data_IF_137376036309
#
_entry.id   IF_137376036309
#
_cell.length_a   1.000
_cell.length_b   1.000
_cell.length_c   1.000
_cell.angle_alpha   90.00
_cell.angle_beta   90.00
_cell.angle_gamma   90.00
#
_symmetry.space_group_name_H-M   'P 1'
#
loop_
_entity.id
_entity.type
_entity.pdbx_description
1 polymer ?
#
# COMPACT_ATOMS: atom_id res chain seq x y z
N UNK A 1 14.74 19.19 -16.20
CA UNK A 1 16.01 18.51 -16.01
C UNK A 1 15.75 16.66 -16.22
N UNK A 2 16.05 16.36 -16.67
CA UNK A 2 15.90 15.07 -17.51
C UNK A 2 16.86 13.73 -16.29
N UNK A 3 16.05 13.07 -15.47
CA UNK A 3 16.82 12.35 -14.25
C UNK A 3 17.18 11.06 -15.49
N UNK A 4 18.44 11.26 -15.05
CA UNK A 4 19.62 10.47 -15.94
C UNK A 4 19.33 8.71 -15.55
N UNK A 5 19.03 8.14 -16.50
CA UNK A 5 18.91 6.87 -16.59
C UNK A 5 20.13 5.86 -15.78
N UNK A 6 19.79 5.04 -14.71
CA UNK A 6 20.87 4.61 -14.31
C UNK A 6 21.38 3.18 -15.07
N UNK A 7 22.28 3.77 -16.10
CA UNK A 7 22.73 2.25 -16.85
C UNK A 7 24.01 1.67 -16.54
N UNK A 8 24.05 0.58 -16.53
CA UNK A 8 24.88 -0.23 -15.77
C UNK A 8 25.20 -0.12 -13.70
N UNK A 9 24.04 0.36 -13.95
CA UNK A 9 24.35 0.40 -11.98
C UNK A 9 23.28 -0.20 -11.47
N UNK A 10 23.40 -0.61 -10.32
CA UNK A 10 22.71 -1.70 -9.40
C UNK A 10 21.54 -1.30 -8.77
N UNK A 11 20.44 -1.87 -8.97
CA UNK A 11 19.58 -1.55 -8.15
C UNK A 11 19.70 -1.06 -6.83
N UNK A 12 19.09 0.12 -5.86
CA UNK A 12 19.37 0.54 -4.90
C UNK A 12 18.27 -0.18 -3.40
N UNK A 13 18.55 -0.16 -2.70
CA UNK A 13 17.36 -0.66 -1.13
C UNK A 13 16.79 -0.43 -1.63
N UNK A 14 16.41 0.93 -2.08
CA UNK A 14 15.15 1.49 -1.98
C UNK A 14 14.28 0.57 -2.83
N UNK A 15 15.11 0.71 -4.35
CA UNK A 15 14.42 0.07 -5.15
C UNK A 15 14.05 -1.61 -5.28
N UNK A 16 14.90 -2.04 -4.87
CA UNK A 16 14.69 -3.58 -4.39
C UNK A 16 13.40 -3.45 -3.28
N UNK A 17 13.34 -2.61 -2.49
CA UNK A 17 12.17 -2.85 -1.95
C UNK A 17 11.03 -2.78 -1.93
N UNK A 18 11.33 -1.47 -2.82
CA UNK A 18 9.69 -1.77 -3.89
C UNK A 18 9.86 -2.40 -4.71
N UNK A 19 10.20 -3.48 -5.44
CA UNK A 19 9.88 -4.54 -5.89
C UNK A 19 9.33 -5.24 -5.64
N UNK A 20 10.11 -5.83 -4.26
CA UNK A 20 9.60 -6.79 -3.68
C UNK A 20 8.24 -6.13 -2.64
N UNK A 21 7.58 -5.28 -2.93
CA UNK A 21 6.75 -4.70 -2.47
C UNK A 21 5.23 -4.92 -3.44
N UNK A 22 5.43 -5.10 -4.81
CA UNK A 22 5.02 -4.89 -5.78
C UNK A 22 4.19 -7.05 -5.70
N UNK A 23 2.74 -6.60 -6.43
CA UNK A 23 1.92 -7.76 -6.62
C UNK A 23 1.37 -7.71 -8.41
N UNK A 24 1.82 -7.18 -8.55
CA UNK A 24 2.01 -6.58 -10.24
C UNK A 24 2.87 -5.66 -10.87
N UNK A 25 3.28 -6.17 -12.14
CA UNK A 25 4.07 -5.15 -12.92
C UNK A 25 3.83 -5.37 -14.50
N UNK A 26 3.95 -4.38 -15.32
CA UNK A 26 3.71 -4.47 -16.69
C UNK A 26 5.41 -4.87 -17.55
N UNK A 27 5.32 -5.71 -18.28
CA UNK A 27 6.34 -6.47 -19.13
C UNK A 27 5.89 -5.99 -20.76
N UNK A 28 7.04 -4.91 -21.22
CA UNK A 28 6.82 -4.45 -22.38
C UNK A 28 8.22 -5.23 -23.23
N UNK A 29 7.56 -5.40 -24.26
CA UNK A 29 8.68 -6.92 -24.84
C UNK A 29 8.38 -6.31 -26.56
N UNK A 30 9.27 -6.65 -27.26
CA UNK A 30 9.08 -6.95 -28.54
C UNK A 30 9.12 -7.78 -29.39
N UNK A 31 8.29 -8.04 -30.52
CA UNK A 31 8.74 -9.02 -31.60
C UNK A 31 10.58 -8.46 -32.64
N UNK A 32 10.65 -9.95 -33.03
CA UNK A 32 11.93 -9.52 -33.99
C UNK A 32 12.05 -8.44 -34.92
N UNK A 33 10.64 -7.96 -35.05
CA UNK A 33 10.46 -6.85 -36.03
C UNK A 33 10.47 -5.53 -35.51
N UNK A 34 10.41 -5.44 -34.29
CA UNK A 34 10.40 -4.35 -33.23
C UNK A 34 8.64 -3.98 -32.86
N UNK A 35 7.69 -4.69 -33.37
CA UNK A 35 6.45 -4.73 -32.77
C UNK A 35 6.23 -4.76 -31.25
N UNK A 36 5.84 -3.20 -31.19
CA UNK A 36 5.75 -3.10 -29.61
C UNK A 36 4.54 -4.31 -28.75
N UNK A 37 5.07 -4.93 -27.78
CA UNK A 37 3.84 -5.75 -26.99
C UNK A 37 3.79 -5.17 -25.41
N UNK A 38 2.96 -5.42 -24.71
CA UNK A 38 2.65 -4.97 -23.37
C UNK A 38 1.82 -6.05 -22.63
N UNK A 39 2.45 -6.75 -21.57
CA UNK A 39 1.80 -7.39 -21.03
C UNK A 39 1.52 -7.58 -19.60
N UNK A 40 0.10 -7.60 -19.02
CA UNK A 40 0.40 -7.49 -17.19
C UNK A 40 0.86 -8.58 -16.71
N UNK A 41 1.46 -8.73 -15.76
CA UNK A 41 1.99 -9.75 -15.33
C UNK A 41 1.49 -9.07 -13.66
N UNK A 42 1.21 -10.45 -12.70
CA UNK A 42 0.40 -10.58 -11.75
C UNK A 42 0.60 -11.57 -10.66
N UNK A 43 0.93 -11.25 -9.22
CA UNK A 43 1.22 -12.85 -8.49
C UNK A 43 1.09 -12.30 -6.93
N UNK A 44 1.52 -12.74 -6.03
CA UNK A 44 1.88 -12.15 -4.77
C UNK A 44 2.43 -11.30 -4.36
N UNK A 45 2.46 -9.98 -3.60
CA UNK A 45 3.49 -9.49 -3.16
C UNK A 45 4.84 -10.25 -2.99
N UNK A 46 5.93 -9.51 -4.00
CA UNK A 46 7.29 -9.90 -4.21
C UNK A 46 7.42 -11.28 -4.80
N UNK A 47 6.29 -11.76 -5.88
CA UNK A 47 6.75 -12.91 -6.86
C UNK A 47 7.65 -12.45 -7.98
N UNK A 48 7.74 -10.83 -8.05
CA UNK A 48 9.11 -10.65 -8.80
C UNK A 48 10.31 -10.54 -7.98
N UNK A 49 11.15 -11.26 -7.93
CA UNK A 49 12.25 -11.59 -7.30
C UNK A 49 13.39 -10.88 -7.39
N UNK A 50 14.10 -10.07 -6.57
CA UNK A 50 15.35 -9.80 -6.86
C UNK A 50 16.51 -10.66 -6.50
N UNK A 51 17.50 -11.42 -7.34
CA UNK A 51 17.64 -12.46 -6.89
C UNK A 51 19.15 -12.12 -6.61
N UNK A 52 19.88 -10.95 -7.34
CA UNK A 52 20.78 -9.81 -6.56
C UNK A 52 20.36 -8.05 -7.12
N UNK A 53 21.58 -7.57 -6.80
CA UNK A 53 21.41 -6.19 -7.15
C UNK A 53 21.26 -5.73 -8.81
N UNK A 54 21.89 -7.08 -10.51
CA UNK A 54 21.82 -6.51 -11.35
C UNK A 54 20.71 -7.56 -11.97
N UNK A 55 20.30 -9.06 -10.98
CA UNK A 55 19.54 -9.95 -11.80
C UNK A 55 18.07 -9.79 -10.93
N UNK A 56 17.05 -9.93 -11.31
CA UNK A 56 15.69 -10.43 -11.03
C UNK A 56 15.18 -11.36 -11.95
N UNK A 57 14.37 -12.17 -11.33
CA UNK A 57 13.32 -12.82 -12.29
C UNK A 57 11.82 -13.37 -11.66
N UNK A 58 11.23 -14.19 -12.55
CA UNK A 58 10.02 -14.80 -11.87
C UNK A 58 9.61 -15.53 -12.62
N UNK A 59 8.68 -16.54 -12.21
CA UNK A 59 8.30 -17.64 -12.42
C UNK A 59 6.75 -17.76 -13.26
N UNK A 60 7.09 -18.32 -14.63
CA UNK A 60 6.13 -18.89 -15.41
C UNK A 60 5.25 -20.06 -15.20
N UNK A 61 3.66 -19.85 -15.11
CA UNK A 61 3.34 -20.36 -14.26
C UNK A 61 1.84 -21.68 -15.41
N UNK A 62 1.85 -22.95 -15.35
CA UNK A 62 0.71 -23.33 -16.09
C UNK A 62 -0.55 -22.44 -16.50
N UNK A 63 -0.84 -22.52 -17.68
CA UNK A 63 -2.54 -21.94 -18.42
C UNK A 63 -1.92 -20.70 -18.57
N UNK A 64 -1.03 -19.91 -18.66
CA UNK A 64 -1.04 -19.01 -19.50
C UNK A 64 -0.89 -19.10 -20.47
N UNK A 65 -2.05 -18.89 -21.56
CA UNK A 65 -1.95 -19.40 -22.75
C UNK A 65 -1.28 -18.20 -23.82
N UNK A 66 -0.79 -17.34 -23.43
CA UNK A 66 -0.25 -16.15 -24.13
C UNK A 66 0.98 -16.29 -24.11
N UNK A 67 1.65 -16.28 -25.30
CA UNK A 67 3.00 -16.91 -25.30
C UNK A 67 3.51 -15.88 -26.11
N UNK A 68 2.51 -14.46 -26.46
CA UNK A 68 3.81 -13.60 -27.33
C UNK A 68 5.17 -13.28 -26.27
N UNK A 69 4.74 -12.80 -25.46
CA UNK A 69 6.18 -12.51 -24.60
C UNK A 69 7.29 -13.18 -24.47
N UNK A 70 6.88 -14.75 -24.55
CA UNK A 70 7.71 -15.82 -24.57
C UNK A 70 8.57 -15.88 -25.54
N UNK A 71 7.70 -15.50 -26.71
CA UNK A 71 7.95 -15.73 -28.21
C UNK A 71 9.05 -14.45 -28.75
N UNK A 72 8.95 -13.05 -28.37
CA UNK A 72 9.96 -12.12 -28.25
C UNK A 72 11.03 -12.33 -27.23
N UNK A 73 10.85 -12.90 -26.10
CA UNK A 73 11.95 -13.17 -25.00
C UNK A 73 13.27 -14.23 -26.17
N UNK A 74 12.65 -15.19 -26.78
CA UNK A 74 13.25 -15.92 -27.80
C UNK A 74 13.90 -15.47 -28.50
N UNK A 75 13.51 -14.44 -29.12
CA UNK A 75 13.57 -13.54 -30.71
C UNK A 75 14.24 -12.27 -30.59
N UNK A 76 14.22 -11.46 -29.50
CA UNK A 76 14.83 -9.77 -28.88
C UNK A 76 14.32 -10.13 -27.30
N UNK A 77 16.12 -10.61 -26.51
CA UNK A 77 15.98 -10.60 -25.17
C UNK A 77 15.60 -8.95 -24.82
N UNK A 78 15.53 -7.97 -25.50
CA UNK A 78 15.28 -6.74 -24.72
C UNK A 78 13.81 -6.64 -24.28
N UNK A 79 13.67 -6.28 -23.05
CA UNK A 79 12.14 -6.24 -22.67
C UNK A 79 12.37 -4.58 -21.36
N UNK A 80 11.41 -3.82 -21.12
CA UNK A 80 10.99 -2.92 -20.37
C UNK A 80 10.15 -3.48 -19.29
N UNK A 81 10.01 -3.55 -17.55
CA UNK A 81 9.45 -3.93 -16.76
C UNK A 81 9.08 -2.59 -15.67
N UNK A 82 7.59 -2.33 -15.88
CA UNK A 82 6.76 -0.94 -15.57
C UNK A 82 6.20 -1.31 -13.99
N UNK A 83 6.40 -1.13 -13.13
CA UNK A 83 6.35 -1.25 -12.08
C UNK A 83 5.27 0.08 -11.18
N UNK A 84 4.40 0.21 -11.10
CA UNK A 84 3.49 1.07 -10.49
C UNK A 84 3.09 1.02 -8.81
N UNK A 85 3.14 2.18 -8.02
CA UNK A 85 2.32 2.23 -7.06
C UNK A 85 1.13 3.61 -7.35
N UNK A 86 0.06 3.11 -7.03
CA UNK A 86 -0.94 4.35 -7.22
C UNK A 86 -0.84 5.32 -5.49
N UNK A 87 -1.02 5.09 -4.55
CA UNK A 87 -1.43 5.03 -3.52
C UNK A 87 0.22 6.12 -3.21
N UNK A 88 1.27 5.70 -3.14
CA UNK A 88 2.67 6.78 -3.45
C UNK A 88 2.38 7.21 -4.74
N UNK A 89 2.01 7.14 -5.31
CA UNK A 89 2.33 8.17 -6.74
C UNK A 89 3.81 7.68 -6.95
N UNK A 90 4.18 6.26 -7.18
CA UNK A 90 5.86 6.06 -7.83
C UNK A 90 5.44 4.79 -8.52
N UNK A 91 6.83 5.16 -9.31
CA UNK A 91 6.89 4.34 -10.68
C UNK A 91 8.12 4.28 -10.85
N UNK A 92 8.67 2.73 -10.94
CA UNK A 92 9.92 2.22 -10.95
C UNK A 92 9.71 1.59 -12.48
N UNK A 93 10.53 2.14 -13.58
CA UNK A 93 11.13 1.64 -15.01
C UNK A 93 12.50 0.88 -14.77
N UNK A 94 12.57 -0.71 -15.46
CA UNK A 94 13.94 -1.63 -15.49
C UNK A 94 13.63 -2.11 -16.94
N UNK A 95 15.10 -1.35 -17.86
CA UNK A 95 15.45 -2.13 -18.94
C UNK A 95 15.91 -3.53 -18.46
N UNK A 96 15.80 -4.31 -19.18
CA UNK A 96 16.53 -6.03 -19.14
C UNK A 96 16.80 -6.41 -20.17
N UNK A 97 17.51 -7.87 -20.42
CA UNK A 97 17.97 -8.49 -21.14
C UNK A 97 17.41 -9.65 -20.07
N UNK A 98 15.87 -10.34 -21.24
CA UNK A 98 15.64 -11.38 -20.79
C UNK A 98 16.43 -12.84 -20.98
N UNK A 99 16.23 -13.53 -20.15
CA UNK A 99 16.92 -15.27 -20.61
C UNK A 99 15.45 -16.18 -20.09
N UNK A 100 15.14 -16.94 -20.98
CA UNK A 100 13.98 -18.07 -20.43
C UNK A 100 14.71 -19.28 -20.29
N UNK A 101 14.28 -19.75 -18.73
CA UNK A 101 14.87 -20.76 -18.00
C UNK A 101 14.34 -22.35 -18.32
N UNK A 102 13.64 -22.81 -18.90
CA UNK A 102 13.70 -24.38 -19.29
C UNK A 102 14.10 -25.69 -18.44
N UNK A 103 12.95 -26.62 -18.07
CA UNK A 103 13.84 -28.22 -18.06
C UNK A 103 14.76 -27.52 -16.30
N UNK A 104 16.01 -28.49 -16.02
CA UNK A 104 16.49 -28.52 -14.50
C UNK A 104 16.95 -26.96 -14.57
N UNK A 105 16.30 -26.38 -13.33
CA UNK A 105 16.77 -25.23 -12.56
C UNK A 105 18.01 -25.26 -12.05
N UNK A 106 18.77 -24.07 -12.23
CA UNK A 106 20.21 -23.90 -11.23
C UNK A 106 19.65 -23.66 -9.75
N UNK A 107 20.72 -23.62 -8.98
CA UNK A 107 20.75 -23.73 -7.37
C UNK A 107 20.12 -22.13 -7.10
N UNK A 108 20.93 -20.99 -7.77
CA UNK A 108 20.91 -20.15 -8.22
C UNK A 108 19.06 -19.15 -8.45
N UNK A 109 18.96 -20.18 -9.34
CA UNK A 109 17.00 -19.71 -9.41
C UNK A 109 16.05 -20.54 -8.78
N UNK A 110 16.46 -21.22 -7.77
CA UNK A 110 15.50 -21.73 -7.12
C UNK A 110 14.57 -20.66 -5.94
N UNK A 111 15.37 -19.51 -5.51
CA UNK A 111 14.27 -17.96 -4.83
C UNK A 111 12.53 -18.02 -5.85
N UNK A 112 13.41 -18.38 -7.25
CA UNK A 112 11.72 -18.03 -8.20
C UNK A 112 10.95 -19.12 -7.99
N UNK A 113 10.90 -20.76 -7.63
CA UNK A 113 10.15 -21.60 -7.67
C UNK A 113 9.33 -21.37 -6.43
N UNK A 114 10.47 -20.36 -5.56
CA UNK A 114 9.47 -20.78 -4.01
C UNK A 114 8.54 -20.10 -4.18
N UNK A 115 8.17 -18.84 -5.20
CA UNK A 115 7.28 -17.68 -5.30
C UNK A 115 5.85 -18.39 -5.49
N UNK A 116 5.79 -20.01 -6.07
CA UNK A 116 4.46 -20.76 -6.66
C UNK A 116 4.01 -20.83 -5.35
N UNK A 117 2.84 -20.99 -5.23
CA UNK A 117 1.26 -21.18 -4.12
C UNK A 117 0.61 -22.71 -4.65
N UNK A 118 1.42 -23.46 -5.32
CA UNK A 118 0.64 -24.96 -5.47
C UNK A 118 0.48 -24.67 -7.33
N UNK A 119 0.80 -23.98 -7.80
CA UNK A 119 1.25 -23.44 -9.77
C UNK A 119 2.01 -24.36 -9.54
N UNK A 120 1.76 -25.21 -10.82
CA UNK A 120 3.13 -25.68 -11.63
C UNK A 120 3.81 -25.09 -12.44
N UNK A 121 5.25 -24.38 -12.23
CA UNK A 121 6.00 -23.56 -12.48
C UNK A 121 6.71 -24.34 -14.08
N UNK A 122 5.82 -23.76 -15.34
CA UNK A 122 6.68 -24.16 -16.47
C UNK A 122 7.96 -23.59 -16.94
N UNK A 123 8.58 -22.82 -16.83
CA UNK A 123 9.52 -21.49 -17.16
C UNK A 123 9.71 -20.23 -15.89
N UNK A 124 11.17 -20.16 -16.01
CA UNK A 124 11.10 -19.03 -15.50
C UNK A 124 11.85 -17.99 -16.19
N UNK A 125 11.58 -16.35 -15.65
CA UNK A 125 12.10 -15.66 -16.84
C UNK A 125 13.19 -14.98 -15.74
N UNK A 126 14.27 -14.27 -16.20
CA UNK A 126 15.70 -13.59 -15.44
C UNK A 126 16.19 -13.08 -16.38
N UNK A 127 15.80 -11.45 -15.36
CA UNK A 127 16.24 -10.68 -16.26
C UNK A 127 17.05 -9.44 -15.40
N UNK A 128 18.42 -10.09 -16.93
CA UNK A 128 19.70 -8.78 -16.52
C UNK A 128 19.44 -7.61 -16.62
N UNK A 129 19.71 -6.57 -15.63
CA UNK A 129 19.28 -5.34 -14.97
C UNK A 129 19.96 -4.72 -16.07
N UNK A 130 19.81 -3.29 -17.02
CA UNK A 130 20.90 -2.68 -17.74
C UNK A 130 20.70 -1.19 -17.44
N UNK A 131 19.28 -0.75 -16.71
CA UNK A 131 19.12 0.48 -16.59
C UNK A 131 17.96 0.51 -15.50
N UNK A 132 17.53 1.29 -14.50
CA UNK A 132 16.27 1.95 -14.47
C UNK A 132 16.21 2.85 -14.18
N UNK A 133 15.12 3.60 -13.72
CA UNK A 133 14.77 5.21 -13.66
C UNK A 133 13.29 4.78 -12.44
N UNK A 134 13.55 6.13 -11.53
CA UNK A 134 12.31 6.47 -11.04
C UNK A 134 11.43 7.63 -12.02
N UNK A 135 10.17 8.44 -11.96
CA UNK A 135 10.08 9.45 -12.58
C UNK A 135 8.91 9.84 -11.53
N UNK A 136 8.89 11.44 -11.37
CA UNK A 136 8.32 12.56 -11.18
C UNK A 136 7.15 11.93 -10.66
N UNK A 137 6.08 12.13 -9.58
CA UNK A 137 4.47 11.92 -8.93
C UNK A 137 3.57 12.73 -9.63
N UNK A 138 3.68 13.98 -10.56
CA UNK A 138 2.71 14.62 -11.14
C UNK A 138 2.25 13.98 -12.10
N UNK A 139 0.88 13.90 -11.70
CA UNK A 139 -0.82 13.75 -12.47
C UNK A 139 -0.80 12.31 -12.12
N UNK A 140 0.00 11.83 -11.45
CA UNK A 140 -0.63 10.45 -10.98
C UNK A 140 -1.49 10.53 -9.74
N UNK A 141 -3.16 10.49 -10.16
CA UNK A 141 -4.37 9.98 -9.63
C UNK A 141 -4.02 9.22 -9.05
N UNK A 142 -4.11 8.89 -7.31
CA UNK A 142 -4.17 7.80 -6.14
C UNK A 142 -5.17 7.33 -6.48
N UNK A 143 -5.25 5.84 -6.73
CA UNK A 143 -5.89 4.94 -6.55
C UNK A 143 -5.78 3.77 -5.54
N UNK A 144 -6.63 3.28 -4.83
CA UNK A 144 -6.27 2.30 -4.11
C UNK A 144 -7.38 1.30 -3.90
N UNK A 145 -6.83 -0.52 -3.99
CA UNK A 145 -7.92 -1.41 -3.95
C UNK A 145 -8.76 -1.45 -2.62
N UNK A 146 -9.71 -1.99 -2.97
CA UNK A 146 -10.55 -2.09 -1.56
C UNK A 146 -9.94 -2.50 0.22
N UNK A 147 -8.85 -3.29 0.13
CA UNK A 147 -8.11 -3.18 1.25
C UNK A 147 -7.43 -2.10 1.72
N UNK A 148 -6.85 -1.50 0.60
CA UNK A 148 -5.84 -0.53 0.75
C UNK A 148 -6.67 0.84 1.07
N UNK A 149 -8.26 1.05 0.81
CA UNK A 149 -8.78 2.24 0.76
C UNK A 149 -9.45 2.12 2.56
N UNK A 150 -9.81 0.62 2.97
CA UNK A 150 -10.19 0.72 4.21
C UNK A 150 -8.91 0.56 5.26
N UNK A 151 -7.33 0.65 4.99
CA UNK A 151 -6.55 0.44 5.65
C UNK A 151 -5.28 2.08 5.28
N UNK A 152 -5.64 2.83 4.92
CA UNK A 152 -4.09 3.21 3.79
C UNK A 152 -4.76 5.02 3.93
N UNK A 153 -6.34 5.27 3.83
CA UNK A 153 -6.35 6.87 3.56
C UNK A 153 -6.56 7.37 4.76
N UNK A 154 -6.39 8.84 5.43
CA UNK A 154 -6.61 9.60 6.50
C UNK A 154 -7.83 9.11 6.91
N UNK A 155 -7.93 8.87 8.14
CA UNK A 155 -9.37 8.58 8.23
C UNK A 155 -9.76 9.49 9.77
N UNK A 156 -11.39 10.29 9.28
CA UNK A 156 -11.96 10.81 10.38
C UNK A 156 -13.11 9.83 11.10
N UNK A 157 -12.57 10.27 12.35
CA UNK A 157 -13.60 9.55 13.72
C UNK A 157 -14.06 10.63 14.19
N UNK A 158 -15.50 10.91 13.70
CA UNK A 158 -16.54 11.87 14.67
C UNK A 158 -17.01 11.24 15.75
N UNK A 159 -17.27 11.56 17.16
CA UNK A 159 -17.66 11.44 18.10
C UNK A 159 -18.23 12.04 19.01
N UNK A 160 -19.48 11.64 19.68
CA UNK A 160 -20.52 12.47 19.74
C UNK A 160 -20.93 12.16 21.34
N UNK A 161 -20.34 12.82 22.83
CA UNK A 161 -20.28 12.50 23.84
C UNK A 161 -21.39 13.03 24.42
N UNK A 162 -21.85 12.26 25.93
CA UNK A 162 -22.15 13.15 26.68
C UNK A 162 -21.43 12.51 28.59
N UNK A 163 -20.48 13.50 28.67
CA UNK A 163 -19.80 13.94 29.80
C UNK A 163 -20.69 14.24 31.55
N UNK A 164 -20.28 13.29 31.96
CA UNK A 164 -20.98 13.17 33.40
C UNK A 164 -20.32 14.01 34.20
N UNK A 165 -18.89 13.31 34.37
CA UNK A 165 -17.79 14.31 34.84
C UNK A 165 -16.82 14.58 34.29
N UNK A 166 -17.12 16.01 34.57
CA UNK A 166 -16.13 17.11 33.71
C UNK A 166 -14.42 16.68 34.19
N UNK A 167 -14.07 16.50 35.66
CA UNK A 167 -12.84 16.20 35.81
C UNK A 167 -12.17 14.96 35.23
N UNK A 168 -12.78 13.46 35.74
CA UNK A 168 -12.24 12.31 34.98
C UNK A 168 -12.24 12.83 33.58
N UNK A 169 -12.94 12.93 33.18
CA UNK A 169 -12.94 13.21 31.14
C UNK A 169 -11.44 14.17 31.18
N UNK A 170 -11.09 15.24 31.80
CA UNK A 170 -10.42 16.17 31.26
C UNK A 170 -8.53 15.39 31.86
N UNK A 171 -9.03 14.21 32.71
CA UNK A 171 -7.84 13.46 32.83
C UNK A 171 -7.49 12.48 31.66
N UNK A 172 -8.84 11.87 31.46
CA UNK A 172 -8.74 10.92 30.31
C UNK A 172 -8.00 11.75 28.86
N UNK A 173 -8.33 12.91 28.64
CA UNK A 173 -7.93 13.72 27.80
C UNK A 173 -6.26 14.36 28.03
N UNK A 174 -5.82 14.28 28.89
CA UNK A 174 -4.32 14.73 29.55
C UNK A 174 -3.66 12.92 29.31
N UNK A 175 -4.12 12.11 29.88
CA UNK A 175 -3.53 11.09 29.81
C UNK A 175 -3.90 10.25 28.16
N UNK A 176 -4.67 10.35 27.23
CA UNK A 176 -4.80 9.95 26.11
C UNK A 176 -4.02 11.16 24.73
N UNK A 177 -4.31 12.06 24.88
CA UNK A 177 -3.28 13.14 23.77
C UNK A 177 -2.03 12.87 23.69
N UNK A 178 -0.91 12.89 24.51
CA UNK A 178 0.53 12.00 23.39
C UNK A 178 0.18 10.73 22.95
N UNK A 179 -0.79 9.40 23.55
CA UNK A 179 -0.67 8.42 23.00
C UNK A 179 -1.34 8.48 21.52
N UNK A 180 -2.09 9.59 21.30
CA UNK A 180 -2.84 10.21 20.22
C UNK A 180 -2.12 10.66 18.86
N UNK A 181 -1.31 11.48 19.58
CA UNK A 181 0.12 11.98 19.06
C UNK A 181 0.83 10.93 18.31
N UNK A 182 1.51 9.93 19.05
CA UNK A 182 2.52 8.89 18.81
C UNK A 182 1.55 7.96 17.47
N UNK A 183 0.70 7.71 17.43
CA UNK A 183 0.20 7.12 16.49
C UNK A 183 -0.22 7.99 15.29
N UNK A 184 0.21 9.34 15.11
CA UNK A 184 0.09 10.31 14.36
C UNK A 184 -1.34 11.08 14.25
N UNK A 185 -2.41 10.24 15.10
CA UNK A 185 -3.99 11.10 14.86
C UNK A 185 -3.52 12.57 15.69
N UNK A 186 -4.71 13.50 15.58
CA UNK A 186 -4.88 14.69 16.18
C UNK A 186 -6.18 14.96 16.30
N UNK A 187 -6.95 15.86 17.33
CA UNK A 187 -7.77 16.73 17.34
C UNK A 187 -8.49 17.63 15.96
N UNK A 188 -9.30 17.66 14.76
CA UNK A 188 -9.66 18.39 14.21
C UNK A 188 -10.41 19.31 15.08
N UNK A 189 -11.55 18.78 15.34
CA UNK A 189 -12.41 19.59 15.98
C UNK A 189 -12.78 19.35 17.53
N UNK A 190 -13.27 20.00 18.30
CA UNK A 190 -13.15 20.19 19.83
C UNK A 190 -14.14 20.89 20.27
N UNK A 191 -15.83 21.02 20.39
CA UNK A 191 -16.45 21.33 20.36
C UNK A 191 -17.25 20.88 21.80
N UNK A 192 -17.34 21.81 22.76
CA UNK A 192 -18.42 21.59 23.74
C UNK A 192 -19.19 22.77 23.94
N UNK A 193 -20.67 22.31 24.52
CA UNK A 193 -21.45 23.11 24.60
C UNK A 193 -22.91 22.61 24.34
N UNK A 194 -24.25 23.03 23.75
CA UNK A 194 -25.81 22.81 23.94
C UNK A 194 -25.41 22.56 22.22
N UNK A 195 -26.28 21.19 22.34
CA UNK A 195 -26.46 20.63 20.63
C UNK A 195 -27.75 20.60 20.53
N UNK A 196 -28.21 20.84 19.36
CA UNK A 196 -29.55 21.29 18.84
C UNK A 196 -29.79 20.11 17.94
N UNK A 197 -29.96 18.56 18.14
CA UNK A 197 -30.60 17.41 17.53
C UNK A 197 -31.58 17.48 16.42
N UNK A 198 -31.23 17.43 15.62
CA UNK A 198 -33.46 17.36 14.57
C UNK A 198 -33.88 15.91 14.45
N UNK A 199 -32.80 14.87 14.61
CA UNK A 199 -33.93 13.69 14.29
C UNK A 199 -32.84 11.91 14.94
N UNK A 200 -32.54 12.66 16.70
CA UNK A 200 -32.10 11.79 17.48
C UNK A 200 -32.41 11.95 19.37
N UNK A 201 -32.62 10.81 19.52
CA UNK A 201 -32.70 10.94 21.15
C UNK A 201 -31.42 11.08 21.88
N UNK A 202 -30.49 11.15 21.29
CA UNK A 202 -28.93 11.91 22.18
C UNK A 202 -28.68 13.12 21.91
N UNK A 203 -28.85 14.33 22.96
CA UNK A 203 -28.23 15.25 22.76
C UNK A 203 -26.51 15.18 23.34
N UNK A 204 -25.82 15.71 22.49
CA UNK A 204 -24.49 15.59 23.19
C UNK A 204 -24.10 16.33 23.81
N UNK A 205 -23.12 16.89 24.61
CA UNK A 205 -22.52 17.61 25.61
C UNK A 205 -21.38 18.26 25.05
N UNK A 206 -20.65 17.37 24.30
CA UNK A 206 -19.45 17.48 23.61
C UNK A 206 -19.31 16.79 22.13
N UNK A 207 -19.11 17.05 20.85
CA UNK A 207 -18.51 16.63 20.01
C UNK A 207 -17.04 16.77 19.74
N UNK A 208 -16.62 16.20 19.27
CA UNK A 208 -14.88 15.81 19.02
C UNK A 208 -14.51 15.02 17.43
N UNK A 209 -13.68 15.86 16.72
CA UNK A 209 -13.49 15.05 15.20
C UNK A 209 -12.32 14.79 15.05
N UNK A 210 -11.34 13.26 15.51
CA UNK A 210 -10.17 12.88 15.56
C UNK A 210 -9.78 12.38 14.13
N UNK A 211 -8.71 13.15 13.41
CA UNK A 211 -8.06 12.30 12.37
C UNK A 211 -6.61 11.34 12.80
N UNK A 212 -6.30 10.10 11.60
CA UNK A 212 -5.47 9.54 11.99
C UNK A 212 -4.97 9.68 10.27
N UNK A 213 -3.58 9.49 10.19
CA UNK A 213 -3.13 9.16 9.22
C UNK A 213 -3.16 8.24 7.98
N UNK A 214 -3.77 6.63 8.76
CA UNK A 214 -4.46 6.04 8.30
C UNK A 214 -5.50 5.10 9.12
N UNK A 215 -6.69 4.83 8.40
CA UNK A 215 -7.35 3.87 9.19
C UNK A 215 -6.47 2.61 10.29
N UNK A 216 -5.48 2.05 9.56
CA UNK A 216 -4.48 1.13 10.28
C UNK A 216 -4.25 1.76 11.88
N UNK A 217 -3.28 3.09 11.30
CA UNK A 217 -3.01 3.77 12.66
C UNK A 217 -3.84 4.16 13.40
N UNK A 218 -5.46 4.23 12.98
CA UNK A 218 -5.97 4.49 13.81
C UNK A 218 -6.88 3.42 14.78
N UNK A 219 -6.29 2.05 13.88
CA UNK A 219 -6.80 0.64 14.70
C UNK A 219 -5.92 0.23 15.77
N UNK A 220 -4.38 0.74 15.33
CA UNK A 220 -3.18 0.91 16.72
C UNK A 220 -3.41 1.36 17.78
N UNK A 221 -3.99 2.68 17.51
CA UNK A 221 -4.32 3.58 19.05
C UNK A 221 -5.26 3.13 19.28
N UNK A 222 -6.18 2.55 19.15
CA UNK A 222 -7.33 1.81 19.69
C UNK A 222 -7.10 0.76 20.53
N UNK A 223 -5.99 -0.50 20.31
CA UNK A 223 -5.22 -1.19 20.27
C UNK A 223 -4.47 -1.04 21.65
N UNK A 224 -4.02 0.06 21.85
CA UNK A 224 -2.72 0.76 22.36
C UNK A 224 -2.90 0.40 23.71
N UNK A 225 -2.36 -0.72 24.54
CA UNK A 225 -2.53 -1.13 26.04
C UNK A 225 -2.55 -0.10 27.06
N UNK A 226 -2.17 1.20 26.41
CA UNK A 226 -1.73 2.47 27.61
C UNK A 226 -3.16 3.33 27.38
N UNK A 227 -3.71 3.43 26.03
CA UNK A 227 -4.87 4.38 25.66
C UNK A 227 -6.10 3.59 26.53
N UNK A 228 -6.16 1.72 26.09
CA UNK A 228 -7.24 0.79 26.92
C UNK A 228 -6.84 1.19 28.39
N UNK A 229 -6.16 1.38 29.05
CA UNK A 229 -5.93 1.35 30.44
C UNK A 229 -6.44 2.83 30.55
N UNK A 230 -6.22 4.14 30.01
CA UNK A 230 -6.50 5.40 30.52
C UNK A 230 -8.07 5.57 30.23
N UNK A 231 -8.47 4.91 29.07
CA UNK A 231 -9.88 4.69 28.92
C UNK A 231 -10.96 4.01 29.73
N UNK A 232 -10.50 3.19 30.51
CA UNK A 232 -11.32 1.78 31.76
C UNK A 232 -11.23 3.30 32.51
N UNK A 233 -9.68 3.86 33.27
CA UNK A 233 -10.05 4.55 34.83
C UNK A 233 -10.32 5.82 34.26
N UNK A 234 -10.78 6.32 33.40
CA UNK A 234 -10.84 7.85 33.08
C UNK A 234 -12.14 8.13 32.11
N UNK A 235 -12.08 7.45 30.98
CA UNK A 235 -13.10 7.79 30.26
C UNK A 235 -14.86 6.92 30.27
N UNK A 236 -14.73 5.74 30.79
CA UNK A 236 -15.87 4.76 31.27
C UNK A 236 -16.42 5.36 32.43
N UNK A 237 -16.08 5.81 33.12
CA UNK A 237 -16.70 6.28 34.37
C UNK A 237 -17.29 7.87 34.28
N UNK A 238 -16.77 8.74 33.38
CA UNK A 238 -16.70 10.30 32.97
C UNK A 238 -18.03 10.40 31.81
N UNK A 239 -18.52 9.29 30.81
CA UNK A 239 -18.86 9.44 29.81
C UNK A 239 -20.44 8.17 30.06
N UNK A 240 -21.48 9.05 29.93
CA UNK A 240 -22.90 8.49 30.37
C UNK A 240 -22.78 7.68 28.87
N UNK A 241 -22.71 8.62 27.55
CA UNK A 241 -23.23 8.03 26.56
C UNK A 241 -22.04 7.87 25.21
N UNK A 242 -21.46 7.81 24.56
CA UNK A 242 -20.74 7.74 23.78
C UNK A 242 -21.06 6.96 22.05
N UNK A 243 -21.19 7.73 20.97
CA UNK A 243 -21.69 7.41 19.82
C UNK A 243 -20.45 7.54 18.68
N UNK A 244 -19.66 6.99 18.50
CA UNK A 244 -18.88 6.89 17.36
C UNK A 244 -18.97 6.32 15.55
N UNK A 245 -18.89 7.62 15.02
CA UNK A 245 -19.27 7.65 13.76
C UNK A 245 -17.44 7.26 13.21
N UNK A 246 -17.51 6.96 11.76
CA UNK A 246 -16.08 6.95 10.88
C UNK A 246 -17.05 8.00 9.67
N UNK A 247 -16.22 9.10 9.12
CA UNK A 247 -16.82 9.84 7.85
C UNK A 247 -15.77 9.05 7.01
N UNK A 248 -16.71 8.08 6.18
CA UNK A 248 -16.07 7.59 4.78
C UNK A 248 -16.51 8.25 4.09
N UNK A 249 -15.97 9.07 3.01
CA UNK A 249 -16.60 9.07 1.77
C UNK A 249 -16.90 8.65 1.35
N UNK A 250 -18.10 8.20 1.04
CA UNK A 250 -18.66 7.19 0.19
C UNK A 250 -18.27 7.79 -1.54
N UNK A 251 -17.66 7.22 -2.20
CA UNK A 251 -18.17 6.84 -4.10
C UNK A 251 -17.96 7.95 -4.53
N UNK A 252 -16.61 9.21 -4.18
CA UNK A 252 -16.29 10.27 -4.94
C UNK A 252 -17.09 11.42 -5.49
N UNK A 253 -17.94 11.87 -4.76
CA UNK A 253 -18.49 12.51 -4.50
C UNK A 253 -18.48 13.65 -3.68
N UNK A 254 -17.24 14.45 -3.69
CA UNK A 254 -17.00 15.67 -2.54
C UNK A 254 -18.05 16.64 -3.45
N UNK A 255 -19.02 17.45 -2.98
CA UNK A 255 -19.56 18.84 -4.06
C UNK A 255 -18.70 19.57 -2.52
#
# INVERSE_FOLDING_TARGET
MAQRSHEGVPLSPDAIAFVRSRDSFYLASASSEGEPYVQHRGGAPGFLVPLDAHTLGFADYAGNRKYDSLGHALANPRAMLFLMDYPARRRLKLWTDVRVVTGPVPPELHPLLATARGERVERLFVLGLRAWEWNCPKHIVPRYTAREWLTDRPALRLVHLEITDAEGYAAYRRAMEPLLRAHGGRFELDVEGTFHQCHAPFVPNRTIVISFPSRRAATAFFEDPDYVRARTTWFEPSVRRSVASWLAEDDGRVR
#
